data_IF_481556259849
#
_entry.id   IF_481556259849
#
_cell.length_a   1.000
_cell.length_b   1.000
_cell.length_c   1.000
_cell.angle_alpha   90.00
_cell.angle_beta   90.00
_cell.angle_gamma   90.00
#
_symmetry.space_group_name_H-M   'P 1'
#
loop_
_entity.id
_entity.type
_entity.pdbx_description
1 polymer ?
#
# COMPACT_ATOMS: atom_id res chain seq x y z
N UNK A 1 -21.58 -3.02 -46.39
CA UNK A 1 -22.55 -2.57 -44.69
C UNK A 1 -21.55 -2.03 -43.89
N UNK A 2 -21.61 -1.03 -43.59
CA UNK A 2 -20.12 -0.55 -42.06
C UNK A 2 -20.57 -1.16 -40.62
N UNK A 3 -20.16 -1.68 -39.89
CA UNK A 3 -20.50 -1.80 -38.44
C UNK A 3 -20.26 -0.24 -37.95
N UNK A 4 -21.55 0.23 -37.02
CA UNK A 4 -21.33 1.21 -36.65
C UNK A 4 -21.01 0.71 -35.10
N UNK A 5 -19.61 1.26 -35.25
CA UNK A 5 -19.23 0.74 -33.23
C UNK A 5 -19.14 2.10 -32.51
N UNK A 6 -19.53 1.82 -31.23
CA UNK A 6 -19.79 2.90 -30.21
C UNK A 6 -17.78 3.11 -30.19
N UNK A 7 -17.85 4.40 -30.45
CA UNK A 7 -16.27 4.57 -29.94
C UNK A 7 -15.84 4.63 -28.67
N UNK A 8 -17.13 5.77 -27.63
CA UNK A 8 -17.05 5.32 -26.18
C UNK A 8 -16.67 4.07 -25.50
N UNK A 9 -17.48 3.16 -26.21
CA UNK A 9 -17.24 1.56 -25.08
C UNK A 9 -16.18 1.63 -25.77
N UNK A 10 -15.81 1.23 -27.16
CA UNK A 10 -14.28 1.14 -27.13
C UNK A 10 -12.98 1.92 -25.97
N UNK A 11 -13.19 3.16 -26.66
CA UNK A 11 -12.34 3.76 -25.68
C UNK A 11 -11.92 3.10 -24.38
N UNK A 12 -13.76 2.97 -23.67
CA UNK A 12 -13.60 2.58 -22.14
C UNK A 12 -12.69 1.19 -22.04
N UNK A 13 -12.71 -0.05 -23.13
CA UNK A 13 -12.52 -0.94 -23.24
C UNK A 13 -10.67 -1.00 -23.05
N UNK A 14 -10.37 -0.23 -24.11
CA UNK A 14 -8.90 0.44 -24.12
C UNK A 14 -8.34 0.77 -22.88
N UNK A 15 -8.94 2.11 -22.17
CA UNK A 15 -8.58 2.14 -20.82
C UNK A 15 -8.69 0.82 -19.53
N UNK A 16 -9.70 0.36 -19.74
CA UNK A 16 -9.57 -1.05 -18.76
C UNK A 16 -8.44 -1.80 -19.17
N UNK A 17 -7.92 -1.97 -20.26
CA UNK A 17 -7.02 -2.77 -20.66
C UNK A 17 -5.62 -2.15 -20.55
N UNK A 18 -5.74 -1.20 -20.34
CA UNK A 18 -4.16 -0.59 -19.96
C UNK A 18 -4.25 -0.35 -18.65
N UNK A 19 -5.32 -0.23 -17.82
CA UNK A 19 -5.40 -0.31 -16.18
C UNK A 19 -4.87 -1.33 -15.32
N UNK A 20 -5.39 -2.10 -16.84
CA UNK A 20 -5.23 -3.87 -16.23
C UNK A 20 -3.02 -4.17 -16.31
N UNK A 21 -2.86 -3.77 -17.49
CA UNK A 21 -1.90 -4.15 -17.98
C UNK A 21 -0.74 -3.31 -16.79
N UNK A 22 -0.69 -2.04 -16.73
CA UNK A 22 -0.22 -1.00 -14.97
C UNK A 22 -0.27 -2.19 -13.98
N UNK A 23 -1.70 -2.58 -13.40
CA UNK A 23 -1.82 -3.35 -12.46
C UNK A 23 -0.58 -5.05 -12.07
N UNK A 24 -0.55 -5.61 -13.73
CA UNK A 24 0.72 -6.24 -13.75
C UNK A 24 1.80 -6.00 -13.86
N UNK A 25 2.07 -4.58 -14.67
CA UNK A 25 3.80 -3.96 -13.90
C UNK A 25 4.00 -3.83 -12.89
N UNK A 26 3.02 -3.39 -12.28
CA UNK A 26 3.12 -2.80 -10.62
C UNK A 26 3.28 -3.62 -9.62
N UNK A 27 2.43 -5.06 -10.47
CA UNK A 27 2.64 -6.16 -9.42
C UNK A 27 4.09 -7.18 -9.77
N UNK A 28 4.68 -6.96 -10.89
CA UNK A 28 5.99 -7.53 -11.04
C UNK A 28 7.15 -6.81 -10.30
N UNK A 29 6.92 -5.18 -10.54
CA UNK A 29 7.60 -4.39 -10.36
C UNK A 29 8.26 -3.87 -9.07
N UNK A 30 6.99 -4.03 -8.44
CA UNK A 30 6.94 -3.87 -6.85
C UNK A 30 6.89 -4.82 -5.39
N UNK A 31 6.39 -5.99 -6.17
CA UNK A 31 5.72 -7.19 -5.14
C UNK A 31 4.58 -6.66 -4.56
N UNK A 32 4.33 -5.81 -3.51
CA UNK A 32 3.66 -4.84 -2.70
C UNK A 32 2.91 -4.46 -3.61
N UNK A 33 1.25 -4.49 -3.33
CA UNK A 33 0.45 -3.96 -3.98
C UNK A 33 0.40 -2.20 -2.63
N UNK A 34 -0.25 -1.39 -3.12
CA UNK A 34 -0.78 -0.07 -2.16
C UNK A 34 -1.43 -0.70 -1.07
N UNK A 35 -2.73 -1.49 -0.83
CA UNK A 35 -3.24 -1.85 -0.15
C UNK A 35 -2.78 -2.70 0.48
N UNK A 36 -1.25 -3.63 0.41
CA UNK A 36 -0.68 -4.11 1.46
C UNK A 36 0.77 -3.05 1.89
N UNK A 37 0.87 -2.34 1.27
CA UNK A 37 1.92 -1.26 1.80
C UNK A 37 1.14 -0.43 3.26
N UNK A 38 -0.14 -0.31 2.84
CA UNK A 38 -0.96 0.41 4.06
C UNK A 38 -1.48 -0.16 5.46
N UNK A 39 -1.20 -1.85 4.93
CA UNK A 39 -1.71 -2.31 5.93
C UNK A 39 0.16 -2.79 6.88
N UNK A 40 0.61 -2.93 6.46
CA UNK A 40 2.07 -3.10 6.70
C UNK A 40 3.00 -1.92 7.69
N UNK A 41 2.21 -0.64 6.70
CA UNK A 41 2.05 0.79 8.07
C UNK A 41 1.57 0.55 8.97
N UNK A 42 0.13 0.02 9.11
CA UNK A 42 -0.59 -0.01 10.02
C UNK A 42 -0.15 -1.46 11.24
N UNK A 43 0.16 -2.19 11.28
CA UNK A 43 0.79 -3.25 11.38
C UNK A 43 1.99 -2.80 12.24
N UNK A 44 3.15 -1.69 11.25
CA UNK A 44 4.27 -1.46 12.63
C UNK A 44 4.21 -0.14 13.11
N UNK A 45 2.92 1.08 13.11
CA UNK A 45 2.45 1.96 13.63
C UNK A 45 1.94 1.20 14.45
N UNK A 46 0.78 -0.23 15.05
CA UNK A 46 0.40 -0.57 16.00
C UNK A 46 1.91 -1.10 16.81
N UNK A 47 2.88 -1.62 16.38
CA UNK A 47 4.22 -2.28 17.23
C UNK A 47 4.72 -1.16 18.02
N UNK A 48 5.00 -0.02 17.00
CA UNK A 48 5.60 1.06 17.85
C UNK A 48 4.76 1.23 18.61
N UNK A 49 3.20 1.58 18.77
CA UNK A 49 2.14 1.84 19.51
C UNK A 49 2.41 1.38 21.53
N UNK A 50 2.37 -0.53 21.03
CA UNK A 50 2.92 -0.99 22.15
C UNK A 50 3.73 -1.26 22.70
N UNK A 51 4.90 -0.88 21.69
CA UNK A 51 6.47 -0.69 22.40
C UNK A 51 6.40 0.48 23.23
N UNK A 52 6.35 1.96 22.79
CA UNK A 52 5.97 3.39 23.13
C UNK A 52 5.37 3.12 24.56
N UNK A 53 4.19 2.39 24.78
CA UNK A 53 2.88 2.09 25.85
C UNK A 53 4.01 1.21 26.89
N UNK A 54 4.56 0.33 26.66
CA UNK A 54 5.47 -0.67 27.24
C UNK A 54 7.22 -0.09 28.05
N UNK A 55 7.22 1.24 26.92
CA UNK A 55 8.35 1.90 27.63
C UNK A 55 8.18 2.25 29.22
N UNK A 56 9.51 1.60 29.79
CA UNK A 56 9.85 1.17 31.19
C UNK A 56 11.32 2.67 30.93
N UNK A 57 10.83 3.82 31.43
CA UNK A 57 12.05 5.05 31.23
C UNK A 57 12.95 4.29 32.94
N UNK A 58 13.98 4.24 32.40
CA UNK A 58 14.98 3.69 33.65
C UNK A 58 14.50 4.95 34.62
N UNK A 59 14.50 4.72 35.79
CA UNK A 59 14.70 5.57 36.78
C UNK A 59 15.77 6.04 37.19
N UNK A 60 15.85 7.01 37.51
CA UNK A 60 17.36 7.85 37.56
C UNK A 60 18.22 8.05 38.92
N UNK A 61 17.85 6.57 39.29
CA UNK A 61 18.31 6.25 40.84
C UNK A 61 19.18 5.59 40.51
N UNK A 62 20.22 5.53 40.03
CA UNK A 62 21.64 5.02 40.32
C UNK A 62 22.62 5.13 40.45
N UNK A 63 23.26 6.68 41.15
CA UNK A 63 23.98 7.17 41.43
C UNK A 63 23.79 7.59 43.03
N UNK A 64 24.19 6.54 44.00
CA UNK A 64 24.44 6.50 45.30
C UNK A 64 26.17 6.94 45.13
N UNK A 65 26.76 7.39 45.79
CA UNK A 65 28.22 7.52 45.72
C UNK A 65 27.97 9.00 46.61
#
# INVERSE_FOLDING_TARGET
>A
MGDIVNLRTHRRQRARKQDAQQAADNRSRFGRTPAQIARDEADAARGKALLDGARIDPDPVATGE
#
